data_IF_927976892097
#
_entry.id   IF_927976892097
#
_cell.length_a   1.000
_cell.length_b   1.000
_cell.length_c   1.000
_cell.angle_alpha   90.00
_cell.angle_beta   90.00
_cell.angle_gamma   90.00
#
_symmetry.space_group_name_H-M   'P 1'
#
loop_
_entity.id
_entity.type
_entity.pdbx_description
1 polymer ?
#
# COMPACT_ATOMS: atom_id res chain seq x y z
N UNK A 1 -32.19 -22.05 -22.61
CA UNK A 1 -31.77 -21.62 -21.81
C UNK A 1 -30.18 -21.10 -22.37
N UNK A 2 -29.86 -19.95 -22.75
CA UNK A 2 -28.78 -19.44 -24.03
C UNK A 2 -27.85 -19.36 -23.38
N UNK A 3 -26.66 -19.55 -23.82
CA UNK A 3 -25.33 -19.76 -23.70
C UNK A 3 -24.89 -18.27 -22.82
N UNK A 4 -25.75 -17.60 -23.21
CA UNK A 4 -25.42 -16.15 -22.44
C UNK A 4 -26.02 -16.01 -20.62
N UNK A 5 -26.44 -16.70 -20.66
CA UNK A 5 -27.00 -16.84 -18.98
C UNK A 5 -25.93 -17.58 -18.09
N UNK A 6 -25.33 -18.89 -18.56
CA UNK A 6 -24.57 -19.47 -18.65
C UNK A 6 -23.10 -18.52 -18.39
N UNK A 7 -23.23 -18.02 -18.93
CA UNK A 7 -21.79 -16.80 -19.34
C UNK A 7 -22.04 -16.00 -18.40
N UNK A 8 -22.86 -15.19 -18.36
CA UNK A 8 -23.29 -13.80 -17.14
C UNK A 8 -23.01 -14.61 -15.66
N UNK A 9 -23.41 -15.96 -15.25
CA UNK A 9 -24.05 -16.51 -14.39
C UNK A 9 -22.22 -17.04 -13.91
N UNK A 10 -21.25 -17.52 -14.48
CA UNK A 10 -20.11 -18.10 -14.29
C UNK A 10 -19.11 -16.70 -14.30
N UNK A 11 -19.30 -15.46 -14.48
CA UNK A 11 -18.75 -14.58 -14.55
C UNK A 11 -19.00 -13.61 -12.88
N UNK A 12 -20.19 -13.72 -12.85
CA UNK A 12 -20.83 -13.41 -11.42
C UNK A 12 -20.02 -14.32 -10.48
N UNK A 13 -20.54 -16.10 -10.29
CA UNK A 13 -19.12 -16.75 -9.60
C UNK A 13 -17.97 -16.60 -9.31
N UNK A 14 -16.76 -15.96 -10.90
CA UNK A 14 -15.85 -15.74 -10.62
C UNK A 14 -15.28 -14.71 -10.14
N UNK A 15 -16.65 -13.38 -9.83
CA UNK A 15 -16.08 -12.56 -9.31
C UNK A 15 -16.17 -12.86 -8.12
N UNK A 16 -17.43 -13.34 -7.55
CA UNK A 16 -17.24 -13.70 -6.21
C UNK A 16 -16.92 -14.37 -5.53
N UNK A 17 -15.76 -15.37 -6.21
CA UNK A 17 -14.37 -16.19 -5.82
C UNK A 17 -13.04 -14.88 -5.65
N UNK A 18 -13.67 -14.50 -6.40
CA UNK A 18 -12.04 -13.21 -6.71
C UNK A 18 -12.14 -12.30 -4.79
N UNK A 19 -13.26 -11.81 -4.82
CA UNK A 19 -14.11 -10.76 -4.31
C UNK A 19 -13.33 -11.58 -2.49
N UNK A 20 -13.89 -13.18 -2.32
CA UNK A 20 -13.78 -13.73 -1.36
C UNK A 20 -11.85 -14.47 -1.25
N UNK A 21 -11.49 -14.02 -1.80
CA UNK A 21 -9.82 -14.41 -1.66
C UNK A 21 -9.07 -12.92 -1.65
N UNK A 22 -9.84 -12.03 -1.95
CA UNK A 22 -9.09 -10.74 -1.45
C UNK A 22 -9.21 -10.49 0.21
N UNK A 23 -8.16 -10.63 0.88
CA UNK A 23 -7.93 -10.10 2.23
C UNK A 23 -8.74 -8.85 3.00
N UNK A 24 -9.32 -9.58 4.00
CA UNK A 24 -10.51 -8.82 4.98
C UNK A 24 -10.01 -7.52 5.14
N UNK A 25 -8.94 -7.54 5.83
CA UNK A 25 -7.93 -6.23 6.35
C UNK A 25 -7.97 -5.31 5.19
N UNK A 26 -7.88 -5.92 3.72
CA UNK A 26 -7.85 -4.67 2.75
C UNK A 26 -9.13 -3.69 2.52
N UNK A 27 -9.20 -2.69 1.89
CA UNK A 27 -10.29 -1.78 1.55
C UNK A 27 -10.55 -2.71 -0.10
N UNK A 28 -11.92 -2.97 -0.66
CA UNK A 28 -12.44 -3.40 -1.53
C UNK A 28 -13.83 -2.16 -1.70
N UNK A 29 -13.40 -1.82 -3.09
CA UNK A 29 -14.12 -0.72 -3.40
C UNK A 29 -14.13 -1.38 -5.48
N UNK A 30 -15.61 -1.91 -5.54
CA UNK A 30 -16.36 -2.18 -6.82
C UNK A 30 -17.17 -1.69 -7.55
N UNK A 31 -16.69 -0.62 -8.47
CA UNK A 31 -17.08 0.18 -9.54
C UNK A 31 -17.60 0.14 -10.89
N UNK A 32 -19.06 0.42 -11.47
CA UNK A 32 -19.18 -0.20 -12.52
C UNK A 32 -20.75 -0.09 -12.84
N UNK A 33 -20.86 -0.62 -14.04
CA UNK A 33 -21.98 -0.96 -15.11
C UNK A 33 -21.97 -2.46 -14.53
N UNK A 34 -23.27 -2.67 -13.98
CA UNK A 34 -23.22 -4.60 -13.04
C UNK A 34 -24.42 -5.02 -14.35
N UNK A 35 -25.29 -4.16 -15.30
CA UNK A 35 -26.28 -4.70 -16.09
C UNK A 35 -27.44 -5.77 -15.04
N UNK A 36 -27.58 -5.28 -13.97
CA UNK A 36 -28.15 -6.11 -12.91
C UNK A 36 -29.45 -5.01 -12.19
N UNK A 37 -30.44 -5.45 -12.18
CA UNK A 37 -31.81 -4.78 -10.93
C UNK A 37 -31.48 -5.63 -9.85
N UNK A 38 -31.16 -5.30 -8.63
CA UNK A 38 -30.98 -5.36 -7.61
C UNK A 38 -33.49 -5.08 -7.29
N UNK A 39 -33.62 -6.27 -7.27
CA UNK A 39 -35.52 -6.28 -7.07
C UNK A 39 -35.68 -5.66 -5.50
N UNK A 40 -36.92 -5.51 -5.24
CA UNK A 40 -37.48 -4.76 -3.92
C UNK A 40 -37.84 -5.69 -2.80
N UNK A 41 -37.06 -6.92 -3.01
CA UNK A 41 -37.37 -7.68 -1.69
C UNK A 41 -36.01 -7.49 -0.79
N UNK A 42 -36.52 -6.70 0.05
CA UNK A 42 -35.61 -5.63 1.10
C UNK A 42 -34.83 -6.49 2.33
N UNK A 43 -35.92 -7.72 2.51
CA UNK A 43 -35.96 -8.73 3.75
C UNK A 43 -34.28 -9.50 3.57
N UNK A 44 -34.14 -9.67 2.44
CA UNK A 44 -33.35 -10.92 2.09
C UNK A 44 -32.13 -10.40 1.53
N UNK A 45 -31.70 -9.29 1.88
CA UNK A 45 -30.49 -8.44 1.66
C UNK A 45 -29.98 -7.40 2.67
N UNK A 46 -30.29 -7.62 3.60
CA UNK A 46 -30.10 -7.12 5.06
C UNK A 46 -28.96 -6.67 5.50
N UNK A 47 -28.03 -7.61 5.28
CA UNK A 47 -26.74 -8.01 5.07
C UNK A 47 -25.70 -7.45 4.40
N UNK A 48 -26.03 -7.05 2.88
CA UNK A 48 -25.02 -7.18 1.77
C UNK A 48 -25.57 -5.34 1.43
N UNK A 49 -26.77 -5.09 1.50
CA UNK A 49 -27.23 -3.57 1.70
C UNK A 49 -27.12 -3.24 3.34
N UNK A 50 -26.37 -2.52 3.27
CA UNK A 50 -26.26 -2.14 5.09
C UNK A 50 -27.77 -2.50 5.86
N UNK A 51 -27.36 -2.25 7.12
CA UNK A 51 -28.56 -1.95 8.18
C UNK A 51 -29.78 -1.26 7.34
N UNK A 52 -29.39 0.34 6.62
CA UNK A 52 -30.53 1.09 5.67
C UNK A 52 -30.34 0.71 3.87
N UNK A 53 -30.26 -0.41 3.73
CA UNK A 53 -30.09 -0.92 2.29
C UNK A 53 -31.54 -1.34 1.40
N UNK A 54 -32.39 -1.23 2.80
CA UNK A 54 -33.79 -0.84 2.21
C UNK A 54 -34.12 0.37 2.43
N UNK A 55 -34.42 1.27 1.14
CA UNK A 55 -35.18 1.98 0.95
C UNK A 55 -35.04 3.58 1.57
N UNK A 56 -34.57 3.59 2.92
CA UNK A 56 -34.67 4.34 3.70
C UNK A 56 -33.66 5.24 4.05
N UNK A 57 -32.21 5.06 3.81
CA UNK A 57 -31.00 5.70 4.52
C UNK A 57 -29.48 5.17 4.10
N UNK A 58 -29.47 5.09 2.87
CA UNK A 58 -28.14 5.05 2.35
C UNK A 58 -28.07 6.83 1.67
N UNK A 59 -27.01 7.38 1.74
CA UNK A 59 -27.28 8.95 1.25
C UNK A 59 -27.91 9.35 0.11
N UNK A 60 -27.72 8.36 -0.57
CA UNK A 60 -28.19 8.37 -2.17
C UNK A 60 -29.99 8.12 -2.04
N UNK A 61 -30.86 7.70 -0.74
CA UNK A 61 -31.78 7.79 -1.39
C UNK A 61 -32.92 8.94 -0.45
N UNK A 62 -32.00 10.14 -0.02
CA UNK A 62 -32.50 11.54 0.03
C UNK A 62 -32.15 12.02 -1.22
N UNK A 63 -31.35 11.70 -1.95
CA UNK A 63 -31.08 12.17 -3.94
C UNK A 63 -32.78 12.05 -4.16
N UNK A 64 -32.88 12.79 -5.42
CA UNK A 64 -34.37 12.79 -5.72
C UNK A 64 -33.64 11.61 -7.07
N UNK A 65 -35.05 10.79 -7.25
CA UNK A 65 -34.52 9.60 -8.22
C UNK A 65 -34.01 9.95 -9.52
N UNK A 66 -33.75 11.31 -10.21
CA UNK A 66 -32.30 11.44 -11.28
C UNK A 66 -31.20 11.00 -10.45
N UNK A 67 -31.16 11.66 -9.44
CA UNK A 67 -29.57 11.71 -8.81
C UNK A 67 -29.21 9.68 -8.29
N UNK A 68 -30.39 8.80 -8.61
CA UNK A 68 -29.99 7.47 -8.54
C UNK A 68 -30.10 6.80 -9.48
N UNK A 69 -30.84 7.13 -10.15
CA UNK A 69 -31.12 6.62 -12.03
C UNK A 69 -29.73 6.57 -12.74
N UNK A 70 -28.58 5.66 -13.08
CA UNK A 70 -28.03 6.00 -14.30
C UNK A 70 -28.25 5.84 -15.52
N UNK A 71 -28.87 4.84 -15.93
CA UNK A 71 -29.39 4.50 -16.96
C UNK A 71 -30.45 4.86 -18.08
N UNK A 72 -30.83 5.49 -18.86
CA UNK A 72 -32.08 5.23 -20.11
C UNK A 72 -32.28 4.80 -20.77
N UNK A 73 -33.47 4.01 -20.63
CA UNK A 73 -33.42 2.82 -21.48
C UNK A 73 -33.75 3.96 -23.08
N UNK A 74 -33.02 3.42 -24.23
CA UNK A 74 -33.28 4.35 -25.68
C UNK A 74 -35.02 4.02 -26.11
N UNK A 75 -36.30 3.40 -25.76
CA UNK A 75 -36.84 3.21 -26.18
C UNK A 75 -38.31 3.80 -25.51
N UNK A 76 -38.40 3.38 -24.54
CA UNK A 76 -38.85 3.64 -23.22
C UNK A 76 -38.85 4.47 -22.81
N UNK A 77 -37.80 5.54 -22.58
CA UNK A 77 -37.27 6.79 -22.27
C UNK A 77 -37.28 6.62 -20.30
N UNK A 78 -37.23 5.51 -19.80
CA UNK A 78 -37.57 5.08 -18.37
C UNK A 78 -35.81 4.61 -17.89
N UNK A 79 -35.72 5.73 -16.83
CA UNK A 79 -34.24 5.60 -15.57
C UNK A 79 -34.52 4.11 -15.09
N UNK A 80 -33.45 3.55 -15.13
CA UNK A 80 -33.08 2.33 -14.69
C UNK A 80 -32.01 2.97 -13.27
N UNK A 81 -31.52 2.43 -12.63
CA UNK A 81 -30.26 1.64 -11.94
C UNK A 81 -29.30 0.56 -12.19
N UNK A 82 -28.17 0.49 -12.69
CA UNK A 82 -27.48 -0.67 -13.09
C UNK A 82 -26.19 -0.23 -12.84
N UNK A 83 -25.90 1.01 -12.56
CA UNK A 83 -24.36 1.37 -11.80
C UNK A 83 -24.54 1.22 -10.46
N UNK A 84 -23.01 0.48 -10.05
CA UNK A 84 -23.29 0.72 -8.55
C UNK A 84 -21.88 0.70 -8.01
N UNK A 85 -21.86 1.41 -6.76
CA UNK A 85 -20.89 1.59 -6.66
C UNK A 85 -20.64 0.78 -4.86
N UNK A 86 -20.05 -0.28 -4.95
CA UNK A 86 -20.03 -1.46 -3.89
C UNK A 86 -18.64 -1.66 -2.76
N UNK A 87 -18.68 -1.15 -1.60
CA UNK A 87 -17.97 -1.25 -0.69
C UNK A 87 -17.86 -2.49 0.52
N UNK A 88 -16.87 -3.35 1.42
CA UNK A 88 -17.56 -3.98 2.35
C UNK A 88 -18.14 -3.33 3.32
N UNK A 89 -18.99 -3.77 3.80
CA UNK A 89 -19.60 -3.57 5.00
C UNK A 89 -19.18 -2.93 5.92
N UNK A 90 -17.88 -3.17 6.42
CA UNK A 90 -16.80 -2.60 7.60
C UNK A 90 -16.34 -1.53 7.10
N UNK A 91 -16.33 -1.26 5.37
CA UNK A 91 -16.00 -0.09 5.37
C UNK A 91 -17.08 1.24 5.08
N UNK A 92 -18.06 0.80 4.99
CA UNK A 92 -19.33 2.01 4.78
C UNK A 92 -19.51 2.96 5.72
N UNK A 93 -18.47 3.16 6.55
CA UNK A 93 -18.47 4.42 7.34
C UNK A 93 -17.58 5.53 6.74
N UNK A 94 -16.77 4.94 6.03
CA UNK A 94 -15.75 5.83 4.89
C UNK A 94 -16.74 6.55 3.58
N UNK A 95 -17.77 6.06 3.45
CA UNK A 95 -18.61 6.52 2.40
C UNK A 95 -19.40 7.76 2.55
N UNK A 96 -18.89 9.12 2.48
CA UNK A 96 -19.42 10.09 2.42
C UNK A 96 -20.24 10.28 1.57
N UNK A 97 -20.39 10.26 0.37
CA UNK A 97 -21.39 10.28 -0.51
C UNK A 97 -21.39 9.46 -2.17
N UNK A 98 -22.48 9.07 -2.43
CA UNK A 98 -22.66 8.12 -3.67
C UNK A 98 -23.76 8.74 -4.52
N UNK A 99 -23.61 8.84 -5.64
CA UNK A 99 -24.87 9.96 -6.82
C UNK A 99 -24.59 10.05 -8.44
N UNK A 100 -25.49 9.90 -8.80
CA UNK A 100 -25.39 9.90 -10.14
C UNK A 100 -25.18 11.66 -10.73
N UNK A 101 -24.16 12.17 -11.52
CA UNK A 101 -24.20 12.94 -12.26
C UNK A 101 -24.85 13.72 -12.80
N UNK A 102 -26.04 14.04 -12.64
CA UNK A 102 -27.26 13.92 -13.91
C UNK A 102 -27.05 15.75 -15.21
N UNK A 103 -25.96 16.10 -14.68
CA UNK A 103 -25.32 17.48 -16.10
C UNK A 103 -24.55 17.14 -16.17
N UNK A 104 -23.75 16.08 -16.02
CA UNK A 104 -22.59 15.66 -16.59
C UNK A 104 -22.84 15.39 -17.88
N UNK A 105 -22.93 15.54 -19.12
CA UNK A 105 -23.33 15.13 -20.48
C UNK A 105 -22.01 14.53 -21.14
N UNK A 106 -22.50 13.26 -20.21
CA UNK A 106 -21.41 12.10 -21.42
C UNK A 106 -21.35 11.47 -22.42
N UNK A 107 -22.23 11.93 -23.38
CA UNK A 107 -22.48 11.66 -24.58
C UNK A 107 -23.02 9.99 -24.61
N UNK A 108 -23.71 9.50 -23.31
CA UNK A 108 -24.05 8.13 -23.46
C UNK A 108 -25.28 8.18 -22.82
N UNK A 109 -26.03 6.86 -22.91
CA UNK A 109 -27.31 6.54 -22.74
C UNK A 109 -26.81 6.33 -21.03
N UNK A 110 -25.71 6.54 -20.23
CA UNK A 110 -25.58 6.52 -19.00
C UNK A 110 -25.15 7.75 -18.12
N UNK A 111 -25.47 8.01 -16.68
CA UNK A 111 -24.88 9.00 -16.06
C UNK A 111 -23.51 8.69 -15.24
N UNK A 112 -22.92 9.39 -15.10
CA UNK A 112 -21.52 9.02 -14.70
C UNK A 112 -21.76 9.32 -13.17
N UNK A 113 -21.75 7.79 -12.14
CA UNK A 113 -21.63 7.62 -11.00
C UNK A 113 -20.35 8.07 -9.89
N UNK A 114 -20.60 8.76 -9.08
CA UNK A 114 -19.30 9.75 -8.28
C UNK A 114 -19.40 9.23 -7.10
N UNK A 115 -18.64 8.28 -6.32
CA UNK A 115 -18.62 8.23 -5.12
C UNK A 115 -17.51 9.18 -4.52
N UNK A 116 -17.86 9.26 -2.94
CA UNK A 116 -16.75 10.44 -2.14
C UNK A 116 -16.50 9.78 -0.70
N UNK A 117 -15.23 9.08 -0.79
CA UNK A 117 -14.66 8.28 0.30
C UNK A 117 -13.61 9.09 0.99
N UNK A 118 -13.76 9.07 2.44
CA UNK A 118 -12.70 9.09 3.45
C UNK A 118 -11.62 8.14 3.75
N UNK A 119 -10.83 7.98 3.29
CA UNK A 119 -9.89 6.90 3.32
C UNK A 119 -8.58 7.19 4.43
N UNK A 120 -8.53 6.49 4.77
CA UNK A 120 -6.67 6.57 5.87
C UNK A 120 -6.05 5.39 5.02
N UNK A 121 -4.81 5.48 4.58
CA UNK A 121 -4.07 4.62 3.83
C UNK A 121 -2.91 4.49 4.75
N UNK A 122 -2.94 3.72 6.06
CA UNK A 122 -1.67 3.62 6.79
C UNK A 122 -0.33 3.19 6.21
N UNK A 123 0.62 4.24 6.29
CA UNK A 123 1.92 3.23 5.62
C UNK A 123 2.53 2.32 6.05
N UNK A 124 2.53 1.02 5.40
CA UNK A 124 3.32 0.07 5.73
C UNK A 124 4.66 0.76 6.39
N UNK A 125 4.94 0.83 7.70
CA UNK A 125 6.33 1.01 8.75
C UNK A 125 6.89 -0.23 7.97
N UNK A 126 7.78 0.00 7.21
CA UNK A 126 9.27 -0.97 6.97
C UNK A 126 9.36 -1.33 7.67
N UNK A 127 9.78 -2.16 8.69
CA UNK A 127 10.82 -2.88 9.44
C UNK A 127 12.10 -2.70 8.76
N UNK A 128 12.98 -1.58 8.44
CA UNK A 128 14.31 -1.64 8.37
C UNK A 128 14.15 -2.23 9.68
N UNK A 129 14.97 -3.24 10.03
CA UNK A 129 15.69 -3.66 10.94
C UNK A 129 16.68 -2.67 11.39
N UNK A 130 16.90 -1.97 12.41
CA UNK A 130 17.87 -0.83 12.76
C UNK A 130 19.44 -1.78 12.48
N UNK A 131 20.12 -1.49 11.06
CA UNK A 131 21.52 -1.95 11.03
C UNK A 131 21.93 -1.14 12.06
N UNK A 132 22.95 -1.68 13.03
CA UNK A 132 23.75 -0.90 13.92
C UNK A 132 25.24 -0.36 12.95
N UNK A 133 24.63 0.63 12.09
CA UNK A 133 26.12 1.09 11.25
C UNK A 133 26.62 2.46 12.26
N UNK A 134 27.48 1.71 13.27
CA UNK A 134 28.03 2.85 14.06
C UNK A 134 29.33 2.85 13.18
N UNK A 135 29.52 4.70 13.45
CA UNK A 135 30.34 4.81 12.51
C UNK A 135 31.78 4.65 12.91
N UNK A 136 33.42 4.26 12.27
CA UNK A 136 34.52 4.00 12.25
C UNK A 136 35.31 5.32 13.33
N UNK A 137 35.62 5.16 14.17
CA UNK A 137 36.07 6.38 14.76
C UNK A 137 37.12 7.04 14.12
N UNK A 138 36.95 7.68 13.16
CA UNK A 138 38.45 8.63 12.21
C UNK A 138 39.24 9.22 12.85
N UNK A 139 38.41 9.76 14.64
CA UNK A 139 39.59 10.60 15.13
C UNK A 139 40.74 10.20 15.41
N UNK A 140 40.70 8.91 15.32
CA UNK A 140 41.92 7.70 16.46
C UNK A 140 42.97 8.19 15.54
N UNK A 141 42.98 8.73 14.33
CA UNK A 141 43.95 8.68 13.04
C UNK A 141 44.70 9.67 13.86
N UNK A 142 44.40 10.96 14.38
CA UNK A 142 45.12 12.10 14.83
C UNK A 142 46.29 11.66 15.55
N UNK A 143 46.67 10.53 16.13
CA UNK A 143 47.49 9.55 16.60
C UNK A 143 48.13 9.53 16.05
N UNK A 144 49.83 9.62 15.86
CA UNK A 144 50.63 9.36 14.97
C UNK A 144 51.12 7.81 15.08
N UNK A 145 50.64 7.36 16.79
CA UNK A 145 51.07 5.60 16.59
C UNK A 145 49.83 4.83 16.32
N UNK A 146 48.81 5.44 16.42
CA UNK A 146 47.47 4.62 15.63
C UNK A 146 47.23 5.03 14.25
N UNK A 147 47.91 5.76 13.09
CA UNK A 147 48.28 6.12 12.21
C UNK A 147 49.10 4.74 11.53
N UNK A 148 50.60 4.76 12.19
CA UNK A 148 51.57 4.29 11.80
C UNK A 148 51.11 2.53 11.80
N UNK A 149 50.52 2.24 13.02
CA UNK A 149 49.83 0.90 13.18
C UNK A 149 48.69 0.64 12.03
N UNK A 150 48.10 1.56 11.98
CA UNK A 150 46.99 1.41 10.95
C UNK A 150 47.37 0.88 9.32
N UNK A 151 48.39 1.93 8.75
CA UNK A 151 49.20 2.12 7.53
C UNK A 151 49.86 0.48 7.90
N UNK A 152 50.76 -0.11 8.78
CA UNK A 152 51.61 -1.45 8.65
C UNK A 152 50.53 -2.87 8.69
N UNK A 153 48.90 -2.87 8.96
CA UNK A 153 48.36 -3.53 9.27
C UNK A 153 47.47 -3.83 8.11
N UNK A 154 47.53 -2.42 7.33
CA UNK A 154 46.30 -2.20 6.05
C UNK A 154 47.68 -2.99 4.98
N UNK A 155 48.87 -2.30 5.11
CA UNK A 155 49.80 -2.87 4.10
C UNK A 155 49.83 -4.70 4.12
N UNK A 156 50.01 -5.07 5.62
CA UNK A 156 49.89 -6.52 5.79
C UNK A 156 49.10 -7.27 4.75
N UNK A 157 47.74 -6.25 4.96
CA UNK A 157 46.28 -7.46 4.84
C UNK A 157 45.96 -6.92 3.46
N UNK A 158 46.33 -5.91 2.72
CA UNK A 158 46.28 -5.77 1.15
C UNK A 158 47.39 -6.78 0.69
N UNK A 159 48.39 -6.88 1.18
CA UNK A 159 49.69 -7.51 0.02
C UNK A 159 49.26 -9.18 0.35
N UNK A 160 48.34 -9.58 1.01
CA UNK A 160 47.55 -11.28 1.43
C UNK A 160 46.18 -11.14 0.59
N UNK A 161 45.56 -10.28 0.20
CA UNK A 161 44.91 -10.47 -0.99
C UNK A 161 45.39 -10.11 -2.11
N UNK A 162 46.21 -9.45 -2.53
CA UNK A 162 46.90 -9.66 -3.78
C UNK A 162 47.58 -11.05 -4.50
N UNK A 163 47.84 -11.50 -4.06
CA UNK A 163 48.24 -12.86 -4.22
C UNK A 163 47.51 -14.30 -4.61
N UNK A 164 45.91 -13.75 -4.14
CA UNK A 164 45.24 -14.98 -4.49
C UNK A 164 44.06 -14.99 -5.66
N UNK A 165 44.19 -16.01 -6.77
CA UNK A 165 43.83 -16.13 -7.85
C UNK A 165 41.83 -16.18 -7.45
N UNK A 166 41.01 -15.27 -8.15
CA UNK A 166 39.67 -15.60 -7.71
C UNK A 166 39.43 -15.35 -9.29
N UNK A 167 38.05 -15.40 -9.70
CA UNK A 167 37.23 -15.85 -11.09
C UNK A 167 36.46 -14.71 -11.47
N UNK A 168 36.08 -14.12 -10.35
CA UNK A 168 35.07 -13.17 -10.08
C UNK A 168 35.52 -11.49 -9.97
N UNK A 169 35.56 -10.40 -10.39
CA UNK A 169 35.24 -9.32 -10.34
C UNK A 169 34.62 -8.91 -8.74
N UNK A 170 33.53 -9.44 -8.87
CA UNK A 170 32.58 -8.72 -7.43
C UNK A 170 33.25 -9.64 -6.43
N UNK A 171 34.14 -10.84 -6.65
CA UNK A 171 34.13 -11.51 -5.18
C UNK A 171 35.67 -10.63 -5.08
N UNK A 172 36.71 -10.13 -5.74
CA UNK A 172 37.92 -9.55 -5.33
C UNK A 172 37.31 -8.56 -4.61
N UNK A 173 36.32 -7.45 -4.98
CA UNK A 173 35.62 -6.60 -4.37
C UNK A 173 34.96 -6.53 -2.78
N UNK A 174 34.50 -7.76 -2.59
CA UNK A 174 33.73 -8.10 -1.71
C UNK A 174 34.75 -8.38 -0.61
N UNK A 175 35.67 -9.67 -1.09
CA UNK A 175 36.57 -9.63 -0.07
C UNK A 175 37.72 -8.33 0.17
N UNK A 176 38.00 -7.61 -0.73
CA UNK A 176 38.99 -6.47 -0.34
C UNK A 176 38.00 -5.52 0.59
N UNK A 177 36.97 -5.27 0.47
CA UNK A 177 36.06 -4.45 1.17
C UNK A 177 36.14 -4.97 2.36
N UNK A 178 35.77 -6.49 2.85
CA UNK A 178 35.72 -6.88 3.98
C UNK A 178 37.13 -6.98 4.75
N UNK A 179 37.75 -7.13 4.36
CA UNK A 179 39.17 -7.00 4.95
C UNK A 179 39.75 -5.22 5.31
N UNK A 180 39.36 -4.77 4.41
CA UNK A 180 39.66 -3.08 4.82
C UNK A 180 38.67 -2.51 6.26
N UNK A 181 37.27 -3.05 6.08
CA UNK A 181 36.30 -3.09 7.01
C UNK A 181 36.64 -3.80 8.36
N UNK A 182 37.38 -4.41 8.17
CA UNK A 182 37.94 -5.61 9.55
C UNK A 182 39.41 -5.02 10.33
N UNK A 183 40.20 -4.67 9.50
CA UNK A 183 41.68 -3.60 9.54
C UNK A 183 41.43 -2.26 10.37
N UNK A 184 40.03 -1.50 9.92
CA UNK A 184 39.55 -0.25 9.67
C UNK A 184 38.97 -0.84 11.08
N UNK A 185 38.25 -1.42 11.90
CA UNK A 185 36.88 -1.75 13.00
C UNK A 185 38.01 -1.74 14.26
N UNK A 186 39.28 -2.91 13.60
CA UNK A 186 40.23 -3.34 14.99
C UNK A 186 40.53 -2.22 15.57
N UNK A 187 41.69 -1.62 14.04
CA UNK A 187 42.31 -0.23 14.65
C UNK A 187 41.91 0.89 15.07
N UNK A 188 40.42 1.36 14.77
CA UNK A 188 39.85 2.72 14.75
C UNK A 188 38.64 2.65 16.03
N UNK A 189 38.46 1.12 15.76
CA UNK A 189 37.23 1.05 16.65
C UNK A 189 36.14 1.79 15.98
N UNK A 190 35.00 2.06 16.53
CA UNK A 190 33.37 2.32 16.34
C UNK A 190 33.51 3.64 17.01
N UNK A 191 32.70 4.74 16.76
CA UNK A 191 32.12 5.78 17.68
C UNK A 191 30.96 5.22 18.77
N UNK A 192 31.30 5.64 19.78
CA UNK A 192 30.44 5.39 20.82
C UNK A 192 29.37 6.62 20.62
N UNK A 193 28.11 6.73 21.59
CA UNK A 193 27.30 7.72 21.28
C UNK A 193 27.75 8.56 22.45
N UNK A 194 28.34 9.79 22.70
CA UNK A 194 28.30 10.35 23.98
C UNK A 194 26.60 10.69 24.37
N UNK A 195 25.91 10.27 25.34
CA UNK A 195 25.03 10.16 25.79
C UNK A 195 25.10 11.26 26.55
N UNK A 196 24.82 12.69 25.97
CA UNK A 196 25.18 13.66 27.21
C UNK A 196 23.75 13.85 28.24
N UNK A 197 24.74 13.23 29.74
CA UNK A 197 24.18 13.16 30.69
C UNK A 197 24.10 14.67 31.06
N UNK A 198 22.19 14.63 31.03
CA UNK A 198 22.24 15.78 31.22
C UNK A 198 22.14 16.50 32.80
N UNK A 199 22.55 15.33 33.75
CA UNK A 199 23.10 15.92 35.17
C UNK A 199 24.69 16.41 35.20
N UNK A 200 25.34 16.19 34.36
CA UNK A 200 27.13 16.06 34.67
C UNK A 200 27.45 17.92 34.49
N UNK A 201 26.40 18.49 33.61
CA UNK A 201 26.72 20.37 33.01
C UNK A 201 26.72 20.81 34.06
N UNK A 202 26.50 20.44 35.27
CA UNK A 202 26.08 21.65 36.63
C UNK A 202 26.89 21.29 38.13
N UNK A 203 28.04 20.64 37.64
CA UNK A 203 29.06 20.50 38.66
C UNK A 203 30.04 20.89 38.21
N UNK A 204 30.58 22.42 38.27
CA UNK A 204 32.10 22.74 37.64
C UNK A 204 31.69 24.62 38.42
#
# INVERSE_FOLDING_TARGET
MTNEEVVKEKFYADLDNILRKTPKEDKLILLGDFNARVGGNSTSWSRTIGKYGVWKLNATQMLPLAKRSTWMHPRSKRWHLIDYAIVRQRDLKDVCITQAMCGAECQTDHRMVRMKLKMIIQPQRRKVAFKDVRKLNVDRLKSNEIKNDFSAKMDTALNQIADRPSDSVHDKWKELKNQILKVSKETLGTKSKKQPDWFEENIG
#
